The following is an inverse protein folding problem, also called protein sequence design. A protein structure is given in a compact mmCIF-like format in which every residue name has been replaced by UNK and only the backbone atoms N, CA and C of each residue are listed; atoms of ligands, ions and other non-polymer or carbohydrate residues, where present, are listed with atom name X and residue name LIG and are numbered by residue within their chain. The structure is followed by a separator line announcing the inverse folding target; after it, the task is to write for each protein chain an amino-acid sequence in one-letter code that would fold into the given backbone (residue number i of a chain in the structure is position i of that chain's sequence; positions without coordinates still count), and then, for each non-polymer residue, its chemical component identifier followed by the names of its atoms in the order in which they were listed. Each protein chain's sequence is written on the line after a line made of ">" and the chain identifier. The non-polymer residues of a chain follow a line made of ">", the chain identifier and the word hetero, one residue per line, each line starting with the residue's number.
data_IF_174816685440
#
_entry.id   IF_174816685440
#
_cell.length_a   1.000
_cell.length_b   1.000
_cell.length_c   1.000
_cell.angle_alpha   90.00
_cell.angle_beta   90.00
_cell.angle_gamma   90.00
#
_symmetry.space_group_name_H-M   'P 1'
#
loop_
_entity.id
_entity.type
_entity.pdbx_description
1 polymer ?
#
# COMPACT_ATOMS: atom_id res chain seq x y z
N UNK A 1 27.88 8.03 19.50
CA UNK A 1 26.43 7.84 19.41
C UNK A 1 25.98 7.87 21.37
N UNK A 2 24.82 9.19 21.19
CA UNK A 2 24.75 9.04 22.38
C UNK A 2 23.48 8.09 23.09
N UNK A 3 23.78 7.46 24.26
CA UNK A 3 22.87 6.27 25.04
C UNK A 3 21.19 6.57 24.70
N UNK A 4 21.13 8.00 24.51
CA UNK A 4 19.77 8.26 24.00
C UNK A 4 19.31 7.76 22.74
N UNK A 5 20.47 8.04 21.43
CA UNK A 5 19.77 7.38 20.47
C UNK A 5 20.13 5.05 20.96
N UNK A 6 20.63 5.10 21.46
CA UNK A 6 20.67 3.51 21.59
C UNK A 6 19.55 3.11 21.84
N UNK A 7 19.06 3.85 23.01
CA UNK A 7 17.66 3.30 23.87
C UNK A 7 16.66 3.41 22.75
N UNK A 8 16.57 4.77 21.48
CA UNK A 8 15.67 4.78 20.67
C UNK A 8 15.33 3.77 19.84
N UNK A 9 16.37 3.18 19.50
CA UNK A 9 16.62 2.29 18.66
C UNK A 9 16.25 0.79 18.83
N UNK A 10 16.31 0.99 20.22
CA UNK A 10 15.85 -0.96 21.00
C UNK A 10 14.61 -0.35 21.16
N UNK A 11 13.95 0.43 21.61
CA UNK A 11 12.75 0.82 21.56
C UNK A 11 11.58 0.28 20.54
N UNK A 12 12.27 0.84 19.36
CA UNK A 12 11.88 0.79 17.50
C UNK A 12 11.65 -0.56 17.61
N UNK A 13 13.10 -1.62 17.79
CA UNK A 13 12.94 -2.73 17.28
C UNK A 13 12.15 -3.36 18.05
N UNK A 14 12.11 -3.44 19.78
CA UNK A 14 10.66 -3.92 20.61
C UNK A 14 9.25 -3.71 20.20
N UNK A 15 9.08 -2.22 20.04
CA UNK A 15 7.79 -2.28 19.49
C UNK A 15 7.57 -2.73 18.07
N UNK A 16 8.29 -2.70 17.06
CA UNK A 16 8.67 -3.80 15.50
C UNK A 16 8.01 -4.82 15.63
N UNK A 17 8.63 -5.48 16.70
CA UNK A 17 8.67 -7.12 16.82
C UNK A 17 7.27 -7.39 17.58
N UNK A 18 6.89 -6.76 18.61
CA UNK A 18 5.29 -6.51 19.08
C UNK A 18 4.59 -6.31 18.12
N UNK A 19 4.38 -5.42 17.36
CA UNK A 19 3.39 -5.26 16.13
C UNK A 19 3.39 -6.64 15.39
N UNK A 20 5.01 -6.75 14.24
CA UNK A 20 4.80 -8.20 14.07
C UNK A 20 4.29 -9.35 14.97
N UNK A 21 4.21 -9.60 15.90
CA UNK A 21 3.68 -10.70 16.82
C UNK A 21 2.08 -10.18 16.87
N UNK A 22 1.61 -9.28 17.03
CA UNK A 22 0.44 -8.69 17.55
C UNK A 22 -0.17 -9.01 15.86
N UNK A 23 0.11 -8.48 14.38
CA UNK A 23 -0.58 -8.69 13.50
C UNK A 23 -0.35 -10.36 12.72
N UNK A 24 0.39 -10.61 13.08
CA UNK A 24 0.59 -12.26 13.11
C UNK A 24 -0.73 -12.78 13.26
N UNK A 25 -1.09 -12.49 15.42
CA UNK A 25 -1.90 -13.17 15.75
C UNK A 25 -3.27 -12.89 15.34
N UNK A 26 -3.56 -11.39 14.63
CA UNK A 26 -4.72 -10.73 14.06
C UNK A 26 -4.93 -11.64 12.88
N UNK A 27 -3.81 -11.91 12.26
CA UNK A 27 -4.29 -12.94 10.78
C UNK A 27 -4.81 -14.46 11.13
N UNK A 28 -4.03 -14.98 12.07
CA UNK A 28 -4.49 -15.95 12.65
C UNK A 28 -6.04 -16.40 13.01
N UNK A 29 -6.05 -15.09 14.01
CA UNK A 29 -7.74 -15.27 14.07
C UNK A 29 -8.67 -14.54 12.95
N UNK A 30 -8.25 -13.65 12.16
CA UNK A 30 -8.77 -13.28 11.19
C UNK A 30 -9.62 -14.25 9.95
N UNK A 31 -8.90 -15.24 9.67
CA UNK A 31 -9.07 -15.77 8.64
C UNK A 31 -9.51 -16.31 8.55
N UNK A 32 -9.91 -17.97 9.76
CA UNK A 32 -10.90 -18.82 9.96
C UNK A 32 -12.34 -17.46 10.31
N UNK A 33 -12.33 -16.78 10.70
CA UNK A 33 -13.53 -15.76 10.92
C UNK A 33 -13.90 -15.21 9.66
N UNK A 34 -13.27 -14.96 8.44
CA UNK A 34 -13.57 -14.46 7.07
C UNK A 34 -14.09 -15.74 6.76
N UNK A 35 -13.91 -16.72 6.86
CA UNK A 35 -13.77 -18.28 6.02
C UNK A 35 -15.34 -18.09 6.54
N UNK A 36 -15.47 -18.50 7.75
CA UNK A 36 -16.66 -18.63 8.67
C UNK A 36 -18.02 -18.01 8.30
N UNK A 37 -17.76 -16.64 7.92
CA UNK A 37 -18.85 -15.47 7.43
C UNK A 37 -19.39 -16.02 6.39
N UNK A 38 -18.37 -15.56 5.15
CA UNK A 38 -18.06 -15.57 4.07
C UNK A 38 -18.13 -16.44 2.86
N UNK A 39 -18.15 -18.34 3.51
CA UNK A 39 -17.82 -19.15 2.96
C UNK A 39 -16.60 -19.25 2.20
N UNK A 40 -16.01 -20.35 1.76
CA UNK A 40 -15.21 -20.77 1.26
C UNK A 40 -14.89 -20.06 -0.10
N UNK A 41 -16.04 -20.32 -0.98
CA UNK A 41 -16.29 -19.38 -2.37
C UNK A 41 -15.65 -17.72 -2.36
N UNK A 42 -16.45 -17.18 -1.62
CA UNK A 42 -16.13 -15.92 -1.32
C UNK A 42 -15.13 -15.02 -0.68
N UNK A 43 -14.51 -15.95 0.43
CA UNK A 43 -13.13 -16.03 0.42
C UNK A 43 -12.41 -16.30 -0.55
N UNK A 44 -12.41 -17.01 -1.50
CA UNK A 44 -11.51 -17.33 -2.46
C UNK A 44 -11.52 -16.20 -3.09
N UNK A 45 -12.05 -16.26 -3.59
CA UNK A 45 -12.76 -14.58 -4.51
C UNK A 45 -11.69 -12.93 -3.94
N UNK A 46 -11.72 -13.20 -2.60
CA UNK A 46 -10.92 -12.03 -1.99
C UNK A 46 -9.90 -12.12 -1.74
N UNK A 47 -9.26 -13.58 -1.63
CA UNK A 47 -7.61 -14.25 -1.67
C UNK A 47 -7.30 -14.02 -2.97
N UNK A 48 -8.02 -13.73 -3.83
CA UNK A 48 -7.25 -14.02 -5.42
C UNK A 48 -7.42 -12.73 -5.75
N UNK A 49 -7.95 -11.97 -5.26
CA UNK A 49 -7.84 -10.53 -5.74
C UNK A 49 -6.62 -9.51 -5.27
N UNK A 50 -6.58 -9.97 -4.03
CA UNK A 50 -5.57 -8.98 -2.76
C UNK A 50 -4.00 -9.29 -3.73
N UNK A 51 -3.76 -10.41 -4.27
CA UNK A 51 -2.33 -10.40 -4.63
C UNK A 51 -2.27 -9.24 -5.67
N UNK A 52 -3.83 -9.72 -6.84
CA UNK A 52 -3.66 -8.16 -7.75
C UNK A 52 -3.46 -7.52 -7.84
N UNK A 53 -3.86 -6.81 -6.84
CA UNK A 53 -4.04 -5.58 -6.49
C UNK A 53 -2.55 -5.03 -5.71
N UNK A 54 -1.68 -6.25 -5.06
CA UNK A 54 -0.09 -5.84 -4.95
C UNK A 54 0.58 -5.76 -5.41
N UNK A 55 0.29 -6.66 -7.08
CA UNK A 55 1.66 -6.77 -8.32
C UNK A 55 0.99 -5.32 -8.48
N UNK A 56 -0.17 -4.87 -9.06
CA UNK A 56 -0.07 -3.16 -9.40
C UNK A 56 0.06 -2.08 -8.44
N UNK A 57 0.30 -2.29 -7.16
CA UNK A 57 0.90 -1.57 -6.31
C UNK A 57 2.13 -1.57 -6.34
N UNK A 58 3.26 -2.63 -6.55
CA UNK A 58 4.65 -2.35 -7.20
C UNK A 58 4.92 -1.33 -7.82
N UNK A 59 4.55 -0.56 -8.86
CA UNK A 59 4.72 0.05 -10.15
C UNK A 59 5.23 1.58 -9.19
N UNK A 60 5.00 1.49 -8.04
CA UNK A 60 5.67 2.78 -6.65
C UNK A 60 6.91 2.28 -5.79
N UNK A 61 7.39 1.30 -6.58
CA UNK A 61 8.31 0.69 -6.14
C UNK A 61 9.91 1.53 -5.87
N UNK A 62 10.48 1.60 -5.03
CA UNK A 62 11.58 2.62 -4.58
C UNK A 62 11.04 4.03 -4.92
N UNK A 63 9.86 4.66 -5.17
CA UNK A 63 9.79 6.50 -4.95
C UNK A 63 9.58 6.74 -4.02
N UNK A 64 9.31 6.42 -2.91
CA UNK A 64 9.13 6.80 -1.37
C UNK A 64 10.65 6.99 -0.63
N UNK A 65 11.32 5.52 -1.23
CA UNK A 65 12.64 5.74 -0.76
C UNK A 65 13.91 6.87 -1.72
N UNK A 66 13.48 7.11 -2.80
CA UNK A 66 13.95 8.66 -3.41
C UNK A 66 13.49 9.58 -2.73
N UNK A 67 12.07 9.70 -2.98
CA UNK A 67 11.36 10.80 -2.00
C UNK A 67 12.39 11.08 -0.26
N UNK A 68 12.42 10.51 0.17
CA UNK A 68 12.66 10.47 1.59
C UNK A 68 14.58 10.78 1.06
N UNK A 69 14.97 10.23 0.55
CA UNK A 69 16.75 10.59 0.29
C UNK A 69 16.75 12.15 -0.25
N UNK A 70 15.51 12.51 -1.70
CA UNK A 70 15.83 13.77 -1.95
C UNK A 70 15.79 14.79 -1.63
N UNK A 71 14.39 14.89 -0.11
CA UNK A 71 13.83 15.53 0.33
C UNK A 71 14.87 16.13 1.77
N UNK A 72 15.38 14.85 1.97
CA UNK A 72 16.49 15.25 3.44
C UNK A 72 17.86 15.77 2.92
N UNK A 73 17.75 15.52 2.19
CA UNK A 73 19.25 16.94 1.20
C UNK A 73 18.99 17.79 1.19
N UNK A 74 17.63 18.67 0.61
CA UNK A 74 17.34 19.79 0.33
C UNK A 74 17.11 20.19 1.53
N UNK A 75 16.25 19.38 3.04
CA UNK A 75 15.94 19.71 4.14
C UNK A 75 17.58 20.24 4.93
N UNK A 76 18.69 19.16 4.51
CA UNK A 76 19.94 20.15 5.49
C UNK A 76 20.35 21.35 4.44
N UNK A 77 20.04 21.39 3.26
CA UNK A 77 20.66 22.50 2.82
C UNK A 77 19.93 23.67 2.62
N UNK A 78 18.94 23.29 3.37
CA UNK A 78 17.61 24.50 3.75
C UNK A 78 17.02 25.41 2.50
N UNK A 79 17.13 24.49 1.21
CA UNK A 79 16.55 24.93 0.34
C UNK A 79 14.89 24.49 0.27
N UNK A 80 14.19 25.89 0.41
CA UNK A 80 12.96 25.63 0.67
C UNK A 80 12.26 25.68 -0.46
N UNK A 81 12.87 26.15 -1.40
CA UNK A 81 12.57 26.34 -3.24
C UNK A 81 12.58 24.62 -3.64
N UNK A 82 13.82 23.94 -3.30
CA UNK A 82 13.58 22.72 -3.70
C UNK A 82 12.85 21.69 -3.04
N UNK A 83 12.49 22.28 -1.92
CA UNK A 83 11.68 20.84 -1.34
C UNK A 83 10.12 21.14 -1.54
N UNK A 84 9.86 22.52 -2.17
CA UNK A 84 8.70 22.58 -2.77
C UNK A 84 8.32 21.90 -3.89
N UNK A 85 9.53 22.00 -4.64
CA UNK A 85 9.53 21.60 -5.98
C UNK A 85 9.67 19.77 -6.06
N UNK A 86 10.14 19.13 -5.19
CA UNK A 86 10.33 17.71 -5.06
C UNK A 86 8.68 17.54 -4.46
N UNK A 87 8.00 18.28 -3.44
CA UNK A 87 6.58 17.87 -2.88
C UNK A 87 6.00 17.89 -4.26
N UNK A 88 5.46 19.03 -4.92
CA UNK A 88 5.18 18.78 -6.18
C UNK A 88 5.39 18.09 -7.57
N UNK A 89 6.63 17.69 -7.66
CA UNK A 89 7.19 16.49 -8.50
C UNK A 89 6.99 14.96 -7.63
N UNK A 90 6.71 14.83 -6.69
CA UNK A 90 6.71 13.41 -6.60
C UNK A 90 5.14 13.19 -6.42
N UNK A 91 4.23 14.45 -5.64
CA UNK A 91 2.92 14.30 -5.71
C UNK A 91 2.01 13.96 -7.28
N UNK A 92 2.83 14.62 -8.13
CA UNK A 92 2.17 14.63 -9.60
C UNK A 92 2.73 13.20 -10.47
N UNK A 93 4.11 12.68 -10.10
CA UNK A 93 4.60 11.32 -10.16
C UNK A 93 3.35 10.14 -9.24
N UNK A 94 3.07 10.29 -8.21
CA UNK A 94 2.35 9.20 -7.44
C UNK A 94 1.01 9.46 -7.88
N UNK A 95 0.35 10.43 -8.36
CA UNK A 95 -1.15 11.11 -8.99
C UNK A 95 -0.97 10.14 -10.12
N UNK A 96 -0.36 10.27 -10.99
CA UNK A 96 -0.08 9.63 -12.46
C UNK A 96 -0.19 8.25 -11.96
N UNK A 97 1.08 7.47 -11.35
CA UNK A 97 0.88 6.17 -11.12
C UNK A 97 -0.26 5.61 -10.37
N UNK A 98 -1.02 5.99 -9.83
CA UNK A 98 -2.58 6.07 -9.32
C UNK A 98 -3.70 5.97 -10.21
N UNK A 99 -3.72 7.22 -11.29
CA UNK A 99 -4.46 6.71 -12.03
C UNK A 99 -4.44 5.80 -13.25
N UNK A 100 -2.72 5.44 -13.49
CA UNK A 100 -2.26 4.01 -14.16
C UNK A 100 -2.79 2.97 -13.71
N UNK A 101 -2.50 2.63 -12.05
CA UNK A 101 -3.25 1.74 -11.25
C UNK A 101 -5.02 1.56 -11.51
N UNK A 102 -5.57 2.62 -11.79
CA UNK A 102 -6.90 2.42 -11.48
C UNK A 102 -7.19 2.38 -12.87
N UNK A 103 -6.93 3.28 -14.00
CA UNK A 103 -7.37 2.65 -15.26
C UNK A 103 -7.00 0.71 -15.53
N UNK A 104 -5.70 0.08 -14.96
CA UNK A 104 -5.28 -1.11 -15.44
C UNK A 104 -6.30 -1.93 -14.68
N UNK A 105 -6.49 -0.96 -13.23
CA UNK A 105 -7.55 -2.56 -12.14
C UNK A 105 -9.06 -2.59 -12.99
N UNK A 106 -9.55 -1.10 -13.64
CA UNK A 106 -10.51 -1.59 -14.09
C UNK A 106 -10.84 -2.49 -15.72
N UNK A 107 -9.88 -1.86 -16.26
CA UNK A 107 -9.52 -3.07 -17.85
C UNK A 107 -9.79 -4.31 -17.14
N UNK A 108 -8.60 -4.43 -15.88
CA UNK A 108 -8.87 -5.80 -15.53
C UNK A 108 -10.25 -6.52 -14.93
N UNK A 109 -11.08 -5.57 -14.22
CA UNK A 109 -12.04 -6.18 -13.68
C UNK A 109 -13.12 -6.16 -14.59
N UNK A 110 -12.92 -5.71 -16.08
CA UNK A 110 -13.60 -5.85 -17.18
C UNK A 110 -13.93 -7.09 -18.00
N UNK A 111 -12.64 -7.63 -17.84
CA UNK A 111 -12.00 -8.80 -18.30
C UNK A 111 -12.07 -10.05 -17.38
N UNK A 112 -13.21 -10.35 -16.19
CA UNK A 112 -12.95 -11.11 -15.49
C UNK A 112 -12.48 -12.62 -15.40
N UNK A 113 -13.32 -12.71 -17.07
CA UNK A 113 -12.85 -14.30 -17.18
C UNK A 113 -11.56 -14.56 -17.73
N UNK A 114 -10.57 -13.90 -17.82
CA UNK A 114 -9.34 -13.80 -18.33
C UNK A 114 -8.18 -13.59 -17.14
N UNK A 115 -8.62 -12.79 -15.98
CA UNK A 115 -8.20 -12.99 -14.91
C UNK A 115 -8.58 -13.90 -13.79
N UNK A 116 -9.69 -14.28 -14.00
CA UNK A 116 -10.23 -15.57 -12.72
C UNK A 116 -10.10 -17.05 -13.05
N UNK A 117 -10.05 -17.00 -14.61
CA UNK A 117 -10.39 -18.33 -15.41
C UNK A 117 -11.66 -19.04 -15.26
N UNK A 118 -12.08 -19.52 -16.16
CA UNK A 118 -13.01 -20.09 -16.44
C UNK A 118 -14.02 -21.48 -15.48
N UNK A 119 -13.67 -21.42 -14.47
CA UNK A 119 -13.86 -22.46 -13.32
C UNK A 119 -14.93 -21.83 -12.19
N UNK A 120 -14.86 -20.78 -12.69
CA UNK A 120 -15.50 -19.85 -11.11
C UNK A 120 -16.61 -19.25 -11.93
N UNK A 121 -18.00 -19.01 -11.37
CA UNK A 121 -19.29 -19.06 -11.32
C UNK A 121 -19.73 -17.78 -11.68
N UNK A 122 -20.39 -17.54 -12.35
CA UNK A 122 -21.30 -16.07 -12.62
C UNK A 122 -21.09 -15.00 -11.51
N UNK A 123 -21.92 -15.20 -10.43
CA UNK A 123 -21.68 -14.66 -9.01
C UNK A 123 -20.11 -14.21 -8.67
N UNK A 124 -19.57 -15.70 -9.08
CA UNK A 124 -17.75 -15.19 -8.63
C UNK A 124 -17.20 -14.28 -9.13
N UNK A 125 -17.46 -14.25 -10.43
CA UNK A 125 -16.70 -12.97 -11.58
C UNK A 125 -17.49 -12.30 -11.14
N UNK A 126 -18.75 -12.42 -10.92
CA UNK A 126 -19.60 -10.37 -10.76
C UNK A 126 -18.60 -9.95 -9.63
N UNK A 127 -18.66 -10.48 -8.24
CA UNK A 127 -18.10 -10.38 -6.90
C UNK A 127 -16.55 -10.01 -7.26
N UNK A 128 -15.83 -10.55 -8.15
CA UNK A 128 -14.90 -10.08 -7.84
C UNK A 128 -13.79 -8.74 -8.87
N UNK A 129 -14.80 -9.30 -10.02
CA UNK A 129 -14.95 -7.51 -10.86
C UNK A 129 -15.53 -6.82 -9.77
N UNK A 130 -16.10 -6.80 -8.71
CA UNK A 130 -16.59 -5.30 -7.86
C UNK A 130 -15.32 -5.26 -6.98
N UNK A 131 -15.01 -6.07 -6.64
CA UNK A 131 -13.99 -6.43 -5.32
C UNK A 131 -12.45 -5.39 -5.77
N UNK A 132 -12.62 -5.93 -7.56
CA UNK A 132 -11.11 -5.48 -7.90
C UNK A 132 -10.96 -3.50 -8.09
N UNK A 133 -12.52 -3.77 -8.53
CA UNK A 133 -13.02 -2.14 -8.56
C UNK A 133 -12.40 -1.53 -7.87
N UNK A 134 -13.34 -1.51 -6.60
CA UNK A 134 -12.99 -1.17 -5.45
C UNK A 134 -11.60 -0.60 -4.42
N UNK A 135 -11.02 -1.93 -4.73
CA UNK A 135 -9.44 -2.23 -4.20
C UNK A 135 -8.53 -1.29 -5.22
N UNK A 136 -9.15 -1.34 -6.55
CA UNK A 136 -8.43 -0.58 -7.34
C UNK A 136 -8.56 0.97 -6.68
N UNK A 137 -9.34 1.27 -6.85
CA UNK A 137 -9.56 2.79 -6.51
C UNK A 137 -9.25 3.26 -5.03
N UNK A 138 -9.34 2.34 -4.25
CA UNK A 138 -8.53 2.40 -2.84
C UNK A 138 -7.18 2.60 -3.24
N UNK A 139 -6.36 1.81 -4.14
CA UNK A 139 -5.43 1.41 -3.89
C UNK A 139 -5.09 2.70 -4.74
N UNK A 140 -5.40 3.58 -5.56
CA UNK A 140 -5.11 4.51 -6.55
C UNK A 140 -5.29 5.78 -5.77
N UNK A 141 -6.09 6.08 -4.85
CA UNK A 141 -5.93 7.38 -3.88
C UNK A 141 -4.98 7.22 -2.79
N UNK A 142 -4.97 5.89 -2.47
CA UNK A 142 -3.33 6.04 -1.19
C UNK A 142 -2.31 6.45 -2.19
N UNK A 143 -1.67 6.29 -3.49
CA UNK A 143 -0.49 6.75 -4.07
C UNK A 143 -0.24 8.21 -3.65
N UNK A 144 -1.07 8.78 -3.64
CA UNK A 144 -0.99 10.42 -3.32
C UNK A 144 -0.96 10.60 -2.17
N UNK A 145 -1.76 9.67 -1.45
CA UNK A 145 -0.97 9.86 0.03
C UNK A 145 0.12 9.47 0.80
N UNK A 146 0.93 8.41 0.14
CA UNK A 146 2.54 8.39 -0.10
C UNK A 146 3.63 9.03 0.31
N UNK A 147 3.28 10.72 -0.54
CA UNK A 147 3.54 11.71 -0.33
C UNK A 147 3.98 12.16 1.34
N UNK A 148 2.93 12.16 1.99
CA UNK A 148 2.60 12.86 3.30
C UNK A 148 3.21 11.58 4.07
N UNK A 149 2.95 9.84 3.97
CA UNK A 149 3.55 9.33 4.93
C UNK A 149 5.31 9.47 4.42
N UNK A 150 5.38 9.20 3.42
CA UNK A 150 7.37 10.13 3.63
C UNK A 150 7.43 11.57 4.05
N UNK A 151 6.61 12.09 4.28
CA UNK A 151 7.29 13.51 5.00
C UNK A 151 7.20 13.42 6.31
N UNK A 152 6.20 12.47 7.09
CA UNK A 152 6.49 12.26 8.13
C UNK A 152 7.38 11.11 8.65
N UNK A 153 7.99 10.22 7.86
CA UNK A 153 9.21 9.53 8.32
C UNK A 153 10.31 10.41 7.83
N UNK A 154 10.74 11.44 7.34
CA UNK A 154 11.75 12.60 7.25
C UNK A 154 11.61 13.23 8.61
N UNK A 155 10.46 13.87 9.14
CA UNK A 155 10.65 14.52 10.29
C UNK A 155 10.94 13.93 11.60
N UNK A 156 10.76 12.48 11.56
CA UNK A 156 11.65 11.67 12.69
C UNK A 156 10.41 11.75 13.79
N UNK A 157 9.27 12.63 13.84
CA UNK A 157 8.16 12.82 14.45
C UNK A 157 7.58 11.30 14.63
N UNK A 158 8.39 10.64 15.45
CA UNK A 158 7.58 9.21 16.03
C UNK A 158 7.58 10.04 17.72
N UNK A 159 6.20 10.05 18.26
CA UNK A 159 5.37 10.18 19.38
C UNK A 159 6.08 9.15 20.19
#
# INVERSE_FOLDING_TARGET
>A
MDALQVNQIRVGAVLSYISMGLSTVISLVYTPIMVSILGKGEYGVYSTVIPIISYLTLLSLGLGSAYVRYYSRAKVEQDRREMAKLNGMFLITYTVLGLVLLTLGYALSLKGELVFGSKWTAEQLALGSRLLRIMSLTAALSFPFSVFESHVTIYERYL
#
